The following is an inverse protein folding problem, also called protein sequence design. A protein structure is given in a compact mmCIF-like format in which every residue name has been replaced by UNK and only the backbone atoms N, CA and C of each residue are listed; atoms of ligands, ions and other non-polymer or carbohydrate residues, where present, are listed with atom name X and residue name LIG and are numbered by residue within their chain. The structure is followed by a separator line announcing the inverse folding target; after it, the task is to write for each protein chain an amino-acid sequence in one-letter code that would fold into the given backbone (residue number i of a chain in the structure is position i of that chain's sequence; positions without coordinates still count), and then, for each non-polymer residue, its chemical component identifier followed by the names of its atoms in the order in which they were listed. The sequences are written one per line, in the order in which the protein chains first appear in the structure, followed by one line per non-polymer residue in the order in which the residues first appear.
data_IF_044979297132
#
_entry.id   IF_044979297132
#
_cell.length_a   1.000
_cell.length_b   1.000
_cell.length_c   1.000
_cell.angle_alpha   90.00
_cell.angle_beta   90.00
_cell.angle_gamma   90.00
#
_symmetry.space_group_name_H-M   'P 1'
#
loop_
_entity.id
_entity.type
_entity.pdbx_description
1 polymer ?
#
# COMPACT_ATOMS: atom_id res chain seq x y z
N UNK A 1 0.79 22.11 82.98
CA UNK A 1 2.27 22.28 82.40
C UNK A 1 1.86 21.31 81.32
N UNK A 2 1.60 21.87 79.91
CA UNK A 2 1.64 21.32 78.79
C UNK A 2 2.77 20.97 78.31
N UNK A 3 3.30 19.94 78.25
CA UNK A 3 4.52 19.41 77.74
C UNK A 3 4.27 19.45 76.02
N UNK A 4 5.04 20.32 75.05
CA UNK A 4 4.85 20.43 73.90
C UNK A 4 6.05 19.62 73.08
N UNK A 5 5.57 18.15 72.78
CA UNK A 5 6.08 17.12 71.45
C UNK A 5 6.35 17.56 70.41
N UNK A 6 7.85 17.81 69.82
CA UNK A 6 8.05 18.83 69.23
C UNK A 6 8.69 17.25 67.96
N UNK A 7 8.00 17.01 66.99
CA UNK A 7 8.24 16.59 66.27
C UNK A 7 9.40 16.54 65.32
N UNK A 8 10.28 15.75 65.37
CA UNK A 8 11.13 15.59 64.37
C UNK A 8 10.56 15.23 62.88
N UNK A 9 10.32 15.77 61.76
CA UNK A 9 10.36 15.32 60.65
C UNK A 9 12.06 15.23 60.44
N UNK A 10 11.87 13.86 60.02
CA UNK A 10 13.13 12.80 59.31
C UNK A 10 12.72 12.81 58.39
N UNK A 11 13.53 13.92 56.95
CA UNK A 11 13.59 13.34 55.87
C UNK A 11 14.02 12.22 55.79
N UNK A 12 13.22 10.46 55.27
CA UNK A 12 13.32 9.93 54.54
C UNK A 12 13.81 9.95 53.15
N UNK A 13 14.89 10.58 52.71
CA UNK A 13 15.30 10.08 51.78
C UNK A 13 15.33 8.49 51.14
N UNK A 14 13.89 8.27 50.37
CA UNK A 14 14.21 7.45 50.03
C UNK A 14 14.71 7.51 49.15
N UNK A 15 16.36 6.67 49.02
CA UNK A 15 16.95 6.45 47.38
C UNK A 15 16.19 5.64 47.09
N UNK A 16 15.47 5.96 46.04
CA UNK A 16 14.99 5.37 44.99
C UNK A 16 15.80 4.51 44.07
N UNK A 17 16.37 3.57 44.08
CA UNK A 17 17.39 3.35 43.61
C UNK A 17 16.82 3.06 42.12
N UNK A 18 16.82 4.02 41.28
CA UNK A 18 16.82 3.35 39.83
C UNK A 18 17.45 2.41 39.29
N UNK A 19 16.86 0.99 39.14
CA UNK A 19 17.76 0.52 38.27
C UNK A 19 18.50 0.73 37.17
N UNK A 20 19.75 0.83 36.52
CA UNK A 20 19.93 1.64 35.33
C UNK A 20 19.02 0.42 34.42
N UNK A 21 18.59 1.08 33.29
CA UNK A 21 17.27 0.60 32.49
C UNK A 21 18.07 -0.31 31.30
N UNK A 22 17.70 -1.47 31.16
CA UNK A 22 18.82 -2.31 30.13
C UNK A 22 17.21 -2.71 28.74
N UNK A 23 17.96 -3.42 27.81
CA UNK A 23 16.86 -3.47 26.83
C UNK A 23 15.72 -4.90 27.41
N UNK A 24 15.09 -4.60 26.50
CA UNK A 24 13.45 -5.44 27.24
C UNK A 24 12.74 -5.03 28.55
N UNK A 25 13.20 -4.38 29.09
CA UNK A 25 12.73 -3.84 30.23
C UNK A 25 11.06 -2.88 29.69
N UNK A 26 10.07 -3.05 30.69
CA UNK A 26 8.36 -2.48 30.14
C UNK A 26 8.57 -1.41 31.07
N UNK A 27 7.46 -0.53 30.83
CA UNK A 27 7.34 0.50 31.76
C UNK A 27 5.84 1.33 30.96
N UNK A 28 5.19 1.59 31.97
CA UNK A 28 3.64 1.57 31.05
C UNK A 28 3.33 3.17 31.39
N UNK A 29 2.69 3.97 30.65
CA UNK A 29 2.19 5.58 30.44
C UNK A 29 1.13 5.16 29.69
N UNK A 30 -0.17 5.89 30.72
CA UNK A 30 -1.42 5.96 30.33
C UNK A 30 -2.16 4.64 29.65
N UNK A 31 -1.97 3.49 30.70
CA UNK A 31 -2.48 2.57 30.65
C UNK A 31 -1.91 1.78 29.23
N UNK A 32 -0.77 2.03 28.51
CA UNK A 32 -0.19 1.80 27.14
C UNK A 32 1.34 1.16 27.59
N UNK A 33 1.78 0.21 27.44
CA UNK A 33 2.66 -0.73 27.83
C UNK A 33 3.98 -0.56 26.53
N UNK A 34 5.35 0.16 27.34
CA UNK A 34 6.29 0.19 26.15
C UNK A 34 7.38 -0.31 26.56
N UNK A 35 8.41 -1.09 25.50
CA UNK A 35 9.52 -1.94 25.59
C UNK A 35 10.62 -1.23 25.08
N UNK A 36 11.56 -1.40 26.00
CA UNK A 36 12.87 -0.62 25.60
C UNK A 36 13.67 -1.52 24.53
N UNK A 37 13.47 -0.85 23.45
CA UNK A 37 14.06 -2.05 22.58
C UNK A 37 15.95 -1.50 22.03
N UNK A 38 16.05 -0.08 22.41
CA UNK A 38 17.54 0.12 22.43
C UNK A 38 17.85 1.34 23.57
N UNK A 39 19.11 1.42 23.83
CA UNK A 39 19.80 2.16 25.03
C UNK A 39 20.95 3.20 24.22
N UNK A 40 20.90 3.00 22.99
CA UNK A 40 21.96 3.95 22.16
C UNK A 40 21.55 4.17 20.62
N UNK A 41 20.82 4.86 20.20
CA UNK A 41 19.94 5.80 20.64
C UNK A 41 18.17 5.01 21.66
N UNK A 42 18.12 5.91 22.49
CA UNK A 42 16.58 5.30 23.37
C UNK A 42 15.66 4.98 22.43
N UNK A 43 15.57 3.83 22.21
CA UNK A 43 13.97 3.31 21.58
C UNK A 43 13.12 2.33 22.17
N UNK A 44 11.89 2.13 22.00
CA UNK A 44 10.94 1.71 22.35
C UNK A 44 9.79 1.22 21.29
N UNK A 45 9.19 0.03 21.95
CA UNK A 45 7.92 -0.19 20.97
C UNK A 45 7.34 -0.16 21.74
N UNK A 46 5.58 0.12 21.33
CA UNK A 46 4.54 -0.41 21.69
C UNK A 46 4.13 -1.38 22.19
N UNK A 47 3.68 -2.11 23.62
CA UNK A 47 4.03 -3.25 23.91
C UNK A 47 2.29 -3.78 24.07
N UNK A 48 2.07 -4.92 24.70
CA UNK A 48 0.87 -5.49 24.98
C UNK A 48 -0.15 -4.61 25.35
N UNK A 49 -1.21 -3.94 24.61
CA UNK A 49 -2.33 -3.20 25.42
C UNK A 49 -3.90 -4.00 24.62
N UNK A 50 -3.73 -5.20 25.43
CA UNK A 50 -5.19 -5.64 25.99
C UNK A 50 -6.05 -4.88 26.60
N UNK A 51 -5.93 -3.76 26.76
CA UNK A 51 -7.16 -3.12 27.87
C UNK A 51 -8.41 -2.88 27.12
N UNK A 52 -9.63 -3.21 27.64
CA UNK A 52 -10.85 -2.68 27.58
C UNK A 52 -10.81 -1.08 27.41
N UNK A 53 -10.46 -0.39 28.23
CA UNK A 53 -10.79 0.72 28.43
C UNK A 53 -10.12 1.92 27.02
N UNK A 54 -9.66 1.69 26.16
CA UNK A 54 -9.17 2.19 25.01
C UNK A 54 -10.26 2.04 23.75
N UNK A 55 -10.13 2.90 23.19
CA UNK A 55 -11.34 2.62 22.06
C UNK A 55 -10.53 2.91 20.45
N UNK A 56 -9.21 3.90 21.27
CA UNK A 56 -8.66 4.92 20.30
C UNK A 56 -7.29 5.12 20.29
N UNK A 57 -6.23 4.83 19.89
CA UNK A 57 -4.96 5.12 20.23
C UNK A 57 -4.44 6.31 19.32
N UNK A 58 -3.38 7.27 19.94
CA UNK A 58 -2.61 7.90 19.33
C UNK A 58 -1.09 7.86 19.75
N UNK A 59 -0.84 7.04 18.40
CA UNK A 59 0.96 6.44 19.25
C UNK A 59 1.74 7.87 19.11
N UNK A 60 2.43 8.47 20.38
CA UNK A 60 3.69 9.69 20.43
C UNK A 60 4.78 9.35 19.46
N UNK A 61 5.56 10.17 19.00
CA UNK A 61 6.64 9.99 18.24
C UNK A 61 7.51 9.46 19.59
N UNK A 62 7.59 9.84 20.73
CA UNK A 62 8.42 10.05 21.83
C UNK A 62 7.90 9.66 23.59
N UNK A 63 8.19 9.18 24.38
CA UNK A 63 7.51 8.65 25.87
C UNK A 63 8.91 8.81 26.49
N UNK A 64 8.26 8.97 27.49
CA UNK A 64 9.26 8.99 28.98
C UNK A 64 8.88 8.52 29.80
N UNK A 65 9.49 7.64 30.39
CA UNK A 65 9.43 6.75 31.39
C UNK A 65 9.51 7.41 32.52
N UNK A 66 8.32 8.08 33.32
CA UNK A 66 8.57 8.64 34.40
C UNK A 66 9.42 8.08 35.68
N UNK A 67 9.93 6.93 35.95
CA UNK A 67 10.53 6.17 36.89
C UNK A 67 12.00 6.70 36.44
N UNK A 68 12.42 6.60 35.18
CA UNK A 68 13.86 6.83 35.16
C UNK A 68 14.19 8.48 34.87
N UNK A 69 13.37 8.99 33.75
CA UNK A 69 12.94 10.28 33.61
C UNK A 69 14.13 10.11 32.15
N UNK A 70 14.05 9.26 31.80
CA UNK A 70 14.79 8.50 30.11
C UNK A 70 13.45 9.31 28.92
N UNK A 71 14.00 9.77 28.17
CA UNK A 71 12.60 9.84 27.25
C UNK A 71 13.33 8.85 25.94
N UNK A 72 12.60 8.21 25.46
CA UNK A 72 12.57 7.28 23.87
C UNK A 72 11.82 7.65 23.04
N UNK A 73 12.26 7.16 21.72
CA UNK A 73 11.23 7.46 20.58
C UNK A 73 10.91 5.65 20.49
N UNK A 74 9.73 6.37 19.96
CA UNK A 74 8.54 5.06 19.12
C UNK A 74 8.85 5.08 18.29
N UNK A 75 9.72 3.25 17.71
CA UNK A 75 9.90 2.97 16.52
C UNK A 75 9.51 1.80 16.10
N UNK A 76 8.91 1.01 16.91
CA UNK A 76 7.70 -0.19 15.88
C UNK A 76 6.30 -0.57 16.80
N UNK A 77 5.49 -0.69 16.39
CA UNK A 77 4.65 -1.67 17.40
C UNK A 77 4.92 -3.23 17.52
N UNK A 78 5.07 -3.84 18.65
CA UNK A 78 5.60 -4.64 19.21
C UNK A 78 4.84 -5.77 18.79
N UNK A 79 5.67 -6.94 19.28
CA UNK A 79 5.22 -7.72 19.11
C UNK A 79 3.60 -8.42 20.03
N UNK A 80 3.19 -8.93 19.62
CA UNK A 80 1.63 -8.91 19.87
C UNK A 80 0.76 -8.25 20.49
N UNK A 81 1.19 -6.66 20.55
CA UNK A 81 0.78 -5.78 20.98
C UNK A 81 -0.58 -5.31 21.00
N UNK A 82 -1.82 -5.83 20.57
CA UNK A 82 -3.33 -5.27 20.25
C UNK A 82 -3.64 -7.33 20.02
N UNK A 83 -2.83 -7.99 19.94
CA UNK A 83 -3.23 -9.27 19.31
C UNK A 83 -4.53 -9.40 19.93
N UNK A 84 -5.57 -9.97 19.91
CA UNK A 84 -7.13 -10.26 20.29
C UNK A 84 -7.89 -8.98 20.87
N UNK A 85 -7.24 -7.57 20.50
CA UNK A 85 -8.05 -6.54 20.90
C UNK A 85 -9.26 -6.41 20.01
N UNK A 86 -10.33 -6.30 20.49
CA UNK A 86 -11.48 -6.04 19.61
C UNK A 86 -12.44 -5.02 20.50
N UNK A 87 -11.69 -3.97 20.85
CA UNK A 87 -12.48 -2.85 21.92
C UNK A 87 -11.70 -1.44 20.87
N UNK A 88 -10.22 -1.25 20.74
CA UNK A 88 -9.58 -0.67 19.37
C UNK A 88 -10.09 -0.79 18.73
N UNK A 89 -10.99 0.47 17.85
CA UNK A 89 -11.15 0.72 16.16
C UNK A 89 -10.63 2.18 15.21
N UNK A 90 -9.63 2.30 16.14
CA UNK A 90 -8.62 3.66 15.14
C UNK A 90 -7.67 3.22 15.89
N UNK A 91 -6.27 3.18 15.69
CA UNK A 91 -5.19 3.74 15.85
C UNK A 91 -4.48 4.92 14.77
N UNK A 92 -3.44 5.36 15.13
CA UNK A 92 -2.60 6.97 14.36
C UNK A 92 -1.53 6.70 15.01
N UNK A 93 -0.43 6.58 13.85
CA UNK A 93 0.84 5.84 13.87
C UNK A 93 1.70 7.10 13.35
N UNK A 94 3.11 7.58 14.33
CA UNK A 94 3.39 8.83 13.60
C UNK A 94 4.72 7.86 12.65
N UNK A 95 5.71 9.23 12.41
CA UNK A 95 6.63 8.65 11.06
C UNK A 95 7.76 7.87 11.88
N UNK A 96 8.35 8.10 13.22
CA UNK A 96 8.61 7.51 13.97
C UNK A 96 9.03 5.63 14.15
N UNK A 97 7.30 5.49 13.70
CA UNK A 97 7.30 4.09 13.60
C UNK A 97 7.79 3.66 12.53
N UNK A 98 8.48 2.69 12.42
CA UNK A 98 9.07 1.84 11.21
C UNK A 98 8.56 0.60 10.65
N UNK A 99 8.06 -0.23 11.81
CA UNK A 99 7.52 -1.62 11.64
C UNK A 99 6.45 -2.02 12.69
N UNK A 100 6.12 -2.82 12.28
CA UNK A 100 4.43 -2.99 13.03
C UNK A 100 4.90 -4.83 12.72
N UNK A 101 4.99 -5.11 14.01
CA UNK A 101 5.78 -6.82 14.27
C UNK A 101 5.03 -7.75 14.29
N UNK A 102 5.48 -9.05 14.88
CA UNK A 102 4.80 -10.50 14.42
C UNK A 102 3.41 -10.26 15.43
N UNK A 103 2.40 -10.63 14.53
CA UNK A 103 1.14 -10.96 15.44
C UNK A 103 0.51 -9.30 16.17
N UNK A 104 1.23 -8.19 15.65
CA UNK A 104 0.48 -6.79 16.45
C UNK A 104 -0.50 -6.64 16.08
N UNK A 105 -1.10 -6.84 15.42
CA UNK A 105 -3.16 -6.58 15.02
C UNK A 105 -3.27 -7.65 14.77
N UNK A 106 -3.22 -9.35 15.26
CA UNK A 106 -3.93 -10.28 14.85
C UNK A 106 -4.80 -10.82 15.95
N UNK A 107 -5.97 -10.94 14.93
CA UNK A 107 -7.54 -11.72 15.72
C UNK A 107 -7.91 -10.27 15.97
N UNK A 108 -7.25 -8.68 16.13
CA UNK A 108 -8.20 -7.58 16.62
C UNK A 108 -9.34 -7.34 15.73
N UNK A 109 -10.71 -7.76 15.79
CA UNK A 109 -11.31 -8.23 14.81
C UNK A 109 -12.57 -6.35 14.92
N UNK A 110 -12.10 -5.65 16.33
CA UNK A 110 -12.24 -4.04 16.10
C UNK A 110 -11.77 -3.22 15.73
N UNK A 111 -10.70 -3.45 14.65
CA UNK A 111 -9.82 -2.74 13.82
C UNK A 111 -10.19 -2.36 12.76
N UNK A 112 -11.30 -1.27 12.51
CA UNK A 112 -11.91 -0.67 11.27
C UNK A 112 -11.25 -0.36 10.23
N UNK A 113 -9.95 0.67 10.76
CA UNK A 113 -9.15 1.63 10.33
C UNK A 113 -7.87 1.65 10.90
N UNK A 114 -7.31 1.00 10.72
CA UNK A 114 -5.69 2.20 11.26
C UNK A 114 -5.42 3.58 10.18
N UNK A 115 -5.27 4.98 11.02
CA UNK A 115 -4.71 6.14 10.53
C UNK A 115 -3.52 6.14 10.35
N UNK A 116 -2.83 6.32 9.16
CA UNK A 116 -1.22 6.86 9.28
C UNK A 116 -1.17 7.64 8.43
N UNK A 117 -1.67 8.93 9.53
CA UNK A 117 -1.42 10.22 9.33
C UNK A 117 -0.22 10.70 8.65
N UNK A 118 -0.28 11.68 7.42
CA UNK A 118 0.89 11.75 6.64
C UNK A 118 2.16 11.47 6.63
N UNK A 119 1.53 10.04 5.95
CA UNK A 119 3.36 9.16 5.84
C UNK A 119 3.86 8.57 6.70
N UNK A 120 3.27 7.66 7.59
CA UNK A 120 3.79 6.56 8.28
C UNK A 120 4.89 6.05 7.87
N UNK A 121 6.10 5.96 8.81
CA UNK A 121 7.38 5.46 8.45
C UNK A 121 7.48 4.42 8.37
N UNK A 122 6.18 3.31 8.37
CA UNK A 122 6.20 1.83 8.28
C UNK A 122 6.46 1.46 6.89
N UNK A 123 8.07 0.81 6.80
CA UNK A 123 8.62 0.17 5.52
C UNK A 123 8.22 -1.56 5.89
N UNK A 124 8.13 -2.06 7.20
CA UNK A 124 8.53 -3.53 7.01
C UNK A 124 6.94 -3.96 8.49
N UNK A 125 6.28 -4.94 7.38
CA UNK A 125 4.85 -5.39 8.40
C UNK A 125 5.66 -7.04 8.50
N UNK A 126 5.46 -7.35 10.01
CA UNK A 126 5.84 -8.75 10.45
C UNK A 126 4.86 -9.77 9.76
N UNK A 127 5.64 -10.58 9.80
CA UNK A 127 4.38 -12.09 9.95
C UNK A 127 3.24 -11.83 10.89
N UNK A 128 2.09 -12.33 10.38
CA UNK A 128 0.82 -12.15 10.85
C UNK A 128 0.31 -10.93 11.30
N UNK A 129 1.35 -10.01 10.96
CA UNK A 129 0.67 -8.84 11.81
C UNK A 129 -0.79 -8.20 11.55
N UNK A 130 -1.63 -8.70 11.20
CA UNK A 130 -2.77 -8.30 10.57
C UNK A 130 -3.81 -9.88 10.28
N UNK A 131 -3.51 -10.83 10.84
CA UNK A 131 -4.50 -11.77 10.71
C UNK A 131 -5.45 -11.62 11.16
N UNK A 132 -6.33 -12.11 10.00
CA UNK A 132 -7.67 -12.40 10.77
C UNK A 132 -8.39 -11.14 11.06
N UNK A 133 -7.59 -10.06 10.73
CA UNK A 133 -8.64 -8.61 10.82
C UNK A 133 -9.73 -7.93 9.99
N UNK A 134 -10.49 -7.09 10.51
CA UNK A 134 -11.12 -6.54 9.91
C UNK A 134 -11.35 -5.06 9.12
N UNK A 135 -9.76 -5.49 8.57
CA UNK A 135 -9.45 -3.99 7.95
C UNK A 135 -10.09 -4.17 6.59
N UNK A 136 -10.82 -3.76 5.96
CA UNK A 136 -11.01 -3.71 4.51
C UNK A 136 -10.22 -2.83 3.18
N UNK A 137 -9.57 -2.05 3.73
CA UNK A 137 -8.17 -1.41 2.88
C UNK A 137 -7.39 -1.02 3.32
N UNK A 138 -5.97 -1.21 2.68
CA UNK A 138 -4.51 -0.80 3.12
C UNK A 138 -3.88 0.18 2.03
N UNK A 139 -4.63 0.83 0.92
CA UNK A 139 -3.63 1.07 -0.41
C UNK A 139 -2.72 2.06 0.60
N UNK A 140 -3.19 3.26 1.22
CA UNK A 140 -2.13 4.26 2.10
C UNK A 140 -1.15 3.42 2.71
N UNK A 141 -1.61 2.16 3.77
CA UNK A 141 -0.33 1.40 3.76
C UNK A 141 0.46 1.65 2.82
N UNK A 142 0.75 1.22 1.86
CA UNK A 142 1.31 0.52 0.70
C UNK A 142 2.01 1.47 -0.24
N UNK A 143 1.92 2.97 -0.01
CA UNK A 143 2.90 3.84 -0.23
C UNK A 143 4.83 4.03 -0.14
N UNK A 144 4.80 3.21 1.39
CA UNK A 144 6.31 3.18 1.78
C UNK A 144 6.59 1.60 2.30
N UNK A 145 5.46 0.56 2.20
CA UNK A 145 5.51 -0.80 2.83
C UNK A 145 7.03 -0.95 1.62
N UNK A 146 7.59 -1.41 2.00
CA UNK A 146 8.99 -2.41 1.34
C UNK A 146 8.35 -4.03 1.56
N UNK A 147 8.47 -3.91 2.80
CA UNK A 147 8.15 -5.77 3.05
C UNK A 147 6.96 -6.34 3.76
N UNK A 148 6.20 -7.05 3.69
CA UNK A 148 5.30 -7.61 3.92
C UNK A 148 5.70 -9.44 4.66
N UNK A 149 5.54 -9.46 5.80
CA UNK A 149 5.66 -10.83 6.22
C UNK A 149 4.91 -12.09 6.01
N UNK A 150 4.95 -12.91 6.28
CA UNK A 150 4.27 -14.17 6.00
C UNK A 150 2.71 -14.24 6.91
N UNK A 151 1.79 -14.28 5.62
CA UNK A 151 0.81 -13.87 6.55
C UNK A 151 -0.26 -13.23 6.73
N UNK A 152 0.43 -12.18 6.91
CA UNK A 152 0.51 -10.71 7.42
C UNK A 152 -1.02 -10.18 6.97
N UNK A 153 -1.83 -10.03 6.10
CA UNK A 153 -2.95 -9.85 5.87
C UNK A 153 -3.87 -10.99 5.39
N UNK A 154 -3.40 -12.68 6.45
CA UNK A 154 -4.21 -13.38 5.84
C UNK A 154 -5.50 -13.19 6.61
N UNK A 155 -6.74 -13.47 5.80
CA UNK A 155 -8.47 -13.33 6.27
C UNK A 155 -8.50 -12.03 6.65
N UNK A 156 -8.08 -10.58 6.16
CA UNK A 156 -8.02 -9.94 6.78
C UNK A 156 -8.99 -8.72 6.82
N UNK A 157 -10.29 -9.72 5.55
CA UNK A 157 -11.22 -9.09 4.74
C UNK A 157 -11.20 -7.91 3.51
N UNK A 158 -10.23 -8.00 3.43
CA UNK A 158 -9.04 -6.72 2.22
C UNK A 158 -10.43 -7.02 1.57
N UNK A 159 -10.97 -5.77 0.92
CA UNK A 159 -12.40 -5.29 -0.36
C UNK A 159 -11.69 -4.79 -1.35
N UNK A 160 -12.38 -4.45 -2.55
CA UNK A 160 -12.28 -3.89 -3.44
C UNK A 160 -10.79 -4.20 -4.29
N UNK A 161 -10.25 -2.83 -4.35
CA UNK A 161 -9.14 -2.71 -4.73
C UNK A 161 -7.43 -2.85 -3.93
N UNK A 162 -6.84 -3.22 -4.38
CA UNK A 162 -5.52 -3.77 -3.40
C UNK A 162 -4.70 -3.17 -4.34
N UNK A 163 -3.43 -2.06 -4.47
CA UNK A 163 -2.58 -1.47 -5.25
C UNK A 163 -1.35 -1.26 -4.65
N UNK A 164 -0.55 -1.45 -4.93
CA UNK A 164 0.78 -1.04 -4.43
C UNK A 164 1.66 0.04 -4.71
N UNK A 165 2.58 0.65 -4.13
CA UNK A 165 3.48 1.18 -4.60
C UNK A 165 5.14 0.82 -5.32
N UNK A 166 5.89 1.80 -6.07
CA UNK A 166 7.38 1.40 -6.22
C UNK A 166 8.38 0.45 -5.17
N UNK A 167 7.70 1.10 -3.80
CA UNK A 167 8.27 0.82 -2.66
C UNK A 167 8.34 -0.48 -2.19
N UNK A 168 7.66 -1.38 -2.76
CA UNK A 168 7.46 -2.69 -2.21
C UNK A 168 8.35 -3.58 -3.06
N UNK A 169 9.31 -4.43 -2.45
CA UNK A 169 10.21 -5.15 -3.29
C UNK A 169 10.24 -6.82 -2.41
N UNK A 170 9.43 -6.94 -1.46
CA UNK A 170 9.68 -8.19 -0.57
C UNK A 170 8.14 -8.58 -0.32
N UNK A 171 7.45 -9.72 -0.64
CA UNK A 171 6.93 -10.20 0.27
C UNK A 171 7.87 -11.93 0.74
N UNK A 172 7.96 -12.02 2.28
CA UNK A 172 8.07 -12.72 2.63
C UNK A 172 7.41 -14.30 2.77
N UNK A 173 7.79 -15.33 2.73
CA UNK A 173 7.57 -16.55 2.36
C UNK A 173 6.21 -17.24 1.95
N UNK A 174 5.37 -16.75 2.58
CA UNK A 174 3.61 -17.64 2.10
C UNK A 174 2.24 -16.89 2.56
N UNK A 175 1.53 -17.20 1.99
CA UNK A 175 -0.02 -16.65 2.34
C UNK A 175 0.02 -15.06 2.60
N UNK A 176 0.70 -14.24 2.25
CA UNK A 176 0.20 -12.79 2.38
C UNK A 176 -0.89 -12.24 2.64
N UNK A 177 -1.50 -12.56 1.69
CA UNK A 177 -3.16 -12.16 1.42
C UNK A 177 -4.16 -13.39 1.11
N UNK A 178 -3.74 -14.51 2.20
CA UNK A 178 -4.47 -15.83 2.07
C UNK A 178 -6.01 -15.42 2.41
N UNK A 179 -7.00 -15.84 1.83
CA UNK A 179 -9.02 -15.81 2.18
C UNK A 179 -9.09 -13.95 2.43
N UNK A 180 -8.73 -13.80 0.88
CA UNK A 180 -9.34 -11.89 1.28
C UNK A 180 -10.49 -12.32 0.40
N UNK A 181 -11.36 -11.09 0.03
CA UNK A 181 -12.19 -10.50 -0.71
C UNK A 181 -11.82 -9.27 -1.90
N UNK A 182 -10.79 -9.13 -1.88
CA UNK A 182 -10.43 -8.20 -3.20
C UNK A 182 -10.62 -8.47 -4.88
N UNK A 183 -11.03 -7.72 -5.44
CA UNK A 183 -11.51 -7.91 -6.94
C UNK A 183 -10.74 -7.19 -7.41
N UNK A 184 -9.43 -6.59 -7.27
CA UNK A 184 -8.39 -6.31 -7.96
C UNK A 184 -7.23 -6.35 -7.55
N UNK A 185 -6.27 -6.67 -7.69
CA UNK A 185 -4.81 -7.18 -7.28
C UNK A 185 -3.71 -6.44 -8.74
N UNK A 186 -3.60 -5.01 -8.09
CA UNK A 186 -2.25 -4.03 -8.80
C UNK A 186 -1.31 -4.29 -8.27
N UNK A 187 -0.11 -4.98 -8.88
CA UNK A 187 1.16 -4.72 -8.14
C UNK A 187 1.72 -4.52 -9.37
N UNK A 188 1.55 -3.50 -10.41
CA UNK A 188 2.57 -2.97 -11.61
C UNK A 188 3.38 -1.81 -10.93
N UNK A 189 3.29 -1.35 -10.41
CA UNK A 189 3.65 -0.21 -9.51
C UNK A 189 5.19 -0.64 -8.90
N UNK A 190 4.77 -2.26 -7.97
CA UNK A 190 5.83 -2.56 -7.47
C UNK A 190 6.96 -3.32 -8.43
N UNK A 191 7.90 -2.41 -9.74
CA UNK A 191 8.57 -3.01 -10.48
C UNK A 191 9.80 -3.70 -9.84
N UNK A 192 10.31 -3.54 -8.38
CA UNK A 192 11.04 -4.17 -7.51
C UNK A 192 10.98 -5.44 -7.03
N UNK A 193 9.93 -5.92 -7.09
CA UNK A 193 8.91 -7.13 -6.81
C UNK A 193 9.59 -8.23 -7.59
N UNK A 194 10.11 -8.86 -7.04
CA UNK A 194 10.61 -10.04 -8.42
C UNK A 194 10.53 -11.43 -8.04
N UNK A 195 9.37 -11.73 -7.15
CA UNK A 195 8.75 -13.04 -7.06
C UNK A 195 7.16 -12.99 -5.97
N UNK A 196 6.11 -13.43 -6.33
CA UNK A 196 5.18 -13.67 -5.67
C UNK A 196 5.28 -15.24 -5.05
N UNK A 197 5.94 -15.02 -3.33
CA UNK A 197 5.55 -16.49 -3.04
C UNK A 197 4.38 -17.92 -2.87
N UNK A 198 4.46 -18.24 -2.42
CA UNK A 198 3.71 -19.75 -2.45
C UNK A 198 2.39 -19.24 -1.77
N UNK A 199 1.37 -19.72 -2.50
CA UNK A 199 -0.30 -19.13 -1.35
C UNK A 199 -0.20 -17.54 -0.96
N UNK A 200 0.46 -16.81 -2.16
CA UNK A 200 0.24 -15.75 -1.69
C UNK A 200 -1.04 -14.75 -1.77
N UNK A 201 -2.21 -15.24 -2.99
CA UNK A 201 -3.18 -15.28 -2.92
C UNK A 201 -4.26 -16.16 -2.86
N UNK A 202 -3.69 -17.50 -2.37
CA UNK A 202 -4.78 -18.37 -2.02
C UNK A 202 -6.34 -18.41 -1.60
N UNK A 203 -7.26 -19.04 -1.96
CA UNK A 203 -8.25 -18.71 -1.20
C UNK A 203 -9.01 -17.13 -1.57
N UNK A 204 -8.76 -16.39 -2.46
CA UNK A 204 -9.14 -14.89 -2.97
C UNK A 204 -9.95 -15.31 -3.69
N UNK A 205 -11.36 -15.39 -3.66
CA UNK A 205 -12.60 -15.95 -4.93
C UNK A 205 -12.73 -15.14 -5.41
N UNK A 206 -12.95 -13.68 -4.94
CA UNK A 206 -13.87 -12.23 -5.86
C UNK A 206 -12.19 -11.76 -6.29
N UNK A 207 -11.23 -12.30 -6.79
CA UNK A 207 -10.19 -11.61 -7.69
C UNK A 207 -10.73 -11.82 -9.06
N UNK A 208 -10.88 -10.49 -9.79
CA UNK A 208 -11.50 -10.35 -11.37
C UNK A 208 -10.27 -10.28 -11.96
N UNK A 209 -9.48 -9.53 -11.73
CA UNK A 209 -7.84 -9.02 -12.18
C UNK A 209 -6.91 -8.78 -11.48
N UNK A 210 -5.83 -9.23 -12.25
CA UNK A 210 -4.48 -9.10 -11.93
C UNK A 210 -3.36 -8.75 -12.82
N UNK A 211 -2.45 -7.96 -12.09
CA UNK A 211 -1.72 -7.05 -13.04
C UNK A 211 -0.53 -7.22 -12.16
N UNK A 212 0.71 -7.93 -12.80
CA UNK A 212 1.58 -8.77 -12.75
C UNK A 212 3.18 -7.46 -12.55
N UNK A 213 3.92 -7.41 -11.47
CA UNK A 213 4.84 -6.52 -11.82
C UNK A 213 5.82 -6.80 -12.71
N UNK A 214 6.25 -5.59 -13.16
CA UNK A 214 7.53 -5.74 -14.80
C UNK A 214 8.62 -6.48 -14.37
N UNK A 215 9.65 -6.36 -13.33
CA UNK A 215 10.52 -7.55 -12.89
C UNK A 215 10.25 -8.74 -12.39
N UNK A 216 8.84 -9.58 -12.53
CA UNK A 216 8.72 -10.54 -11.82
C UNK A 216 9.56 -12.03 -12.23
N UNK A 217 10.09 -12.71 -11.48
CA UNK A 217 10.34 -13.52 -12.09
C UNK A 217 10.20 -14.90 -11.80
N UNK A 218 9.55 -15.07 -10.53
CA UNK A 218 8.41 -16.12 -10.05
C UNK A 218 7.26 -15.96 -9.55
N UNK A 219 6.63 -17.12 -10.07
CA UNK A 219 5.12 -17.15 -9.21
C UNK A 219 5.33 -18.59 -8.13
N UNK A 220 5.04 -18.77 -6.81
CA UNK A 220 4.95 -19.56 -6.34
C UNK A 220 3.93 -20.89 -6.32
N UNK A 221 3.76 -21.59 -5.67
CA UNK A 221 2.76 -22.81 -5.89
C UNK A 221 1.49 -22.41 -5.02
N UNK A 222 0.43 -22.85 -5.88
CA UNK A 222 -0.69 -22.04 -5.04
C UNK A 222 -1.04 -20.93 -5.01
N UNK A 223 -0.28 -19.54 -5.75
CA UNK A 223 -0.11 -18.72 -5.62
C UNK A 223 -1.91 -18.28 -5.87
N UNK A 224 -2.24 -18.10 -6.78
CA UNK A 224 -3.85 -18.25 -7.05
C UNK A 224 -4.77 -19.29 -7.07
N UNK A 225 -4.70 -20.28 -6.45
CA UNK A 225 -5.45 -21.18 -6.01
C UNK A 225 -7.05 -21.17 -5.71
N UNK A 226 -7.67 -21.28 -5.77
CA UNK A 226 -9.22 -21.21 -5.85
C UNK A 226 -9.65 -19.61 -6.09
N UNK A 227 -8.62 -18.89 -6.93
CA UNK A 227 -8.95 -17.45 -7.36
C UNK A 227 -10.40 -17.78 -8.38
N UNK A 228 -11.53 -18.26 -8.35
CA UNK A 228 -12.54 -18.79 -9.00
C UNK A 228 -13.45 -17.97 -10.40
N UNK A 229 -12.99 -16.43 -9.86
CA UNK A 229 -13.83 -15.50 -10.48
C UNK A 229 -12.21 -14.20 -11.50
N UNK A 230 -10.85 -15.28 -11.29
CA UNK A 230 -10.01 -14.88 -12.01
C UNK A 230 -10.25 -14.42 -13.69
N UNK A 231 -11.06 -13.39 -14.21
CA UNK A 231 -11.13 -13.20 -15.84
C UNK A 231 -9.93 -12.18 -16.57
N UNK A 232 -9.42 -11.74 -15.58
CA UNK A 232 -8.21 -10.75 -16.55
C UNK A 232 -6.68 -11.20 -15.50
N UNK A 233 -5.80 -10.85 -16.45
CA UNK A 233 -4.68 -11.06 -15.93
C UNK A 233 -3.59 -10.22 -17.13
N UNK A 234 -2.97 -9.27 -16.79
CA UNK A 234 -1.86 -8.49 -17.48
C UNK A 234 -0.35 -8.81 -16.82
N UNK A 235 0.60 -8.75 -18.03
CA UNK A 235 1.90 -9.63 -17.69
C UNK A 235 2.51 -8.81 -18.71
N UNK A 236 3.89 -7.88 -18.01
CA UNK A 236 4.79 -6.94 -19.13
C UNK A 236 5.78 -7.46 -19.35
N UNK A 237 6.34 -8.80 -19.35
CA UNK A 237 7.37 -9.83 -19.98
C UNK A 237 6.90 -9.83 -21.23
N UNK A 238 8.11 -10.01 -21.91
CA UNK A 238 8.40 -9.55 -23.32
C UNK A 238 8.49 -11.31 -23.43
N UNK A 239 9.52 -12.29 -22.77
CA UNK A 239 9.36 -13.49 -22.81
C UNK A 239 8.97 -14.20 -21.43
N UNK A 240 7.59 -15.03 -21.52
CA UNK A 240 7.30 -16.11 -20.42
C UNK A 240 8.48 -17.31 -19.96
N UNK A 241 9.54 -17.54 -20.50
CA UNK A 241 10.41 -18.08 -19.91
C UNK A 241 11.23 -17.34 -18.92
N UNK A 242 11.19 -15.92 -18.77
CA UNK A 242 11.51 -14.86 -17.77
C UNK A 242 11.04 -15.44 -16.38
N UNK A 243 9.71 -15.76 -16.07
CA UNK A 243 9.49 -16.07 -15.12
C UNK A 243 9.11 -17.63 -15.10
N UNK A 244 9.46 -18.02 -14.32
CA UNK A 244 8.86 -19.29 -13.12
C UNK A 244 7.81 -19.72 -12.42
N UNK A 245 6.84 -20.61 -13.02
CA UNK A 245 5.74 -20.31 -12.77
C UNK A 245 5.27 -21.70 -12.21
N UNK A 246 4.95 -22.45 -11.19
CA UNK A 246 4.74 -23.51 -10.39
C UNK A 246 3.96 -23.84 -10.81
N UNK A 247 3.57 -25.18 -11.29
CA UNK A 247 2.20 -26.03 -11.90
C UNK A 247 1.48 -25.71 -11.11
N UNK A 248 1.58 -25.53 -9.93
CA UNK A 248 0.14 -25.45 -9.02
C UNK A 248 -0.77 -23.90 -8.98
N UNK A 249 0.17 -23.25 -9.52
CA UNK A 249 -0.19 -21.65 -9.07
C UNK A 249 -1.65 -21.20 -9.50
N UNK A 250 -2.06 -21.64 -10.34
CA UNK A 250 -3.25 -21.38 -10.60
C UNK A 250 -4.52 -22.59 -10.39
N UNK A 251 -4.11 -23.44 -9.68
CA UNK A 251 -5.12 -24.76 -9.55
C UNK A 251 -6.38 -24.06 -9.25
N UNK A 252 -7.50 -24.62 -9.58
CA UNK A 252 -8.98 -24.40 -9.08
C UNK A 252 -9.09 -22.65 -9.34
N UNK A 253 -8.50 -22.07 -9.84
CA UNK A 253 -8.83 -20.64 -11.05
C UNK A 253 -9.57 -20.35 -12.10
N UNK A 254 -9.95 -19.20 -12.08
CA UNK A 254 -10.67 -18.84 -13.42
C UNK A 254 -9.88 -18.86 -14.91
N UNK A 255 -8.61 -19.52 -14.81
CA UNK A 255 -7.59 -19.09 -15.89
C UNK A 255 -8.22 -19.50 -17.20
N UNK A 256 -8.60 -20.72 -17.40
CA UNK A 256 -9.24 -21.55 -18.32
C UNK A 256 -10.37 -20.48 -19.43
N UNK A 257 -11.03 -19.55 -18.92
CA UNK A 257 -11.68 -18.79 -19.54
C UNK A 257 -11.23 -17.24 -19.43
N UNK A 258 -10.22 -17.09 -18.56
CA UNK A 258 -9.58 -15.76 -18.29
C UNK A 258 -8.98 -14.45 -19.80
N UNK A 259 -8.62 -13.94 -19.75
CA UNK A 259 -8.16 -13.32 -20.99
C UNK A 259 -6.72 -12.87 -20.12
N UNK A 260 -5.49 -13.48 -20.72
CA UNK A 260 -4.18 -12.57 -20.62
C UNK A 260 -3.85 -11.87 -21.73
N UNK A 261 -3.53 -10.60 -20.93
CA UNK A 261 -2.87 -9.76 -22.10
C UNK A 261 -1.30 -9.50 -21.88
N UNK A 262 -0.49 -9.49 -22.61
CA UNK A 262 0.81 -9.82 -22.90
C UNK A 262 1.17 -8.98 -24.08
N UNK A 263 2.50 -8.25 -24.08
CA UNK A 263 3.44 -7.65 -24.57
C UNK A 263 3.13 -7.89 -26.21
N UNK A 264 3.00 -6.20 -27.06
CA UNK A 264 3.16 -6.69 -28.51
C UNK A 264 4.33 -7.87 -28.71
N UNK A 265 3.68 -8.58 -29.35
CA UNK A 265 5.12 -9.31 -30.41
C UNK A 265 5.17 -10.55 -29.35
N UNK A 266 5.19 -10.86 -28.07
CA UNK A 266 5.00 -11.83 -27.12
C UNK A 266 3.92 -13.35 -26.98
N UNK A 267 2.58 -12.89 -27.84
CA UNK A 267 1.94 -13.31 -28.02
C UNK A 267 1.91 -15.24 -28.63
N UNK A 268 2.80 -15.27 -29.63
CA UNK A 268 3.26 -16.96 -29.55
C UNK A 268 4.10 -17.79 -28.61
N UNK A 269 4.46 -17.15 -27.69
CA UNK A 269 5.58 -17.65 -26.89
C UNK A 269 4.80 -17.81 -25.91
N UNK A 270 3.70 -17.04 -25.28
CA UNK A 270 2.51 -16.95 -24.57
C UNK A 270 1.90 -18.41 -24.50
N UNK A 271 1.61 -18.58 -25.89
CA UNK A 271 0.67 -19.97 -26.50
C UNK A 271 1.20 -21.22 -26.16
N UNK A 272 2.81 -21.16 -25.96
CA UNK A 272 2.97 -22.73 -25.85
C UNK A 272 3.53 -22.58 -24.69
N UNK A 273 4.12 -21.56 -23.68
CA UNK A 273 4.51 -21.88 -22.56
C UNK A 273 3.72 -22.17 -21.16
N UNK A 274 4.27 -23.30 -20.96
CA UNK A 274 3.98 -23.72 -19.89
C UNK A 274 2.97 -23.32 -18.77
N UNK A 275 2.09 -23.40 -18.02
CA UNK A 275 1.09 -22.60 -17.21
C UNK A 275 0.24 -21.05 -18.09
N UNK A 276 0.45 -20.73 -18.50
CA UNK A 276 0.67 -19.47 -19.39
C UNK A 276 -0.27 -19.92 -21.18
N UNK A 277 0.01 -21.17 -21.41
CA UNK A 277 -1.06 -21.16 -22.54
C UNK A 277 -2.11 -22.18 -21.61
N UNK A 278 -2.54 -22.13 -20.57
CA UNK A 278 -3.67 -22.87 -20.01
C UNK A 278 -4.99 -21.65 -19.98
N UNK A 279 -4.53 -20.80 -20.25
CA UNK A 279 -5.69 -19.05 -20.40
C UNK A 279 -6.26 -19.61 -21.25
N UNK A 280 -7.92 -19.14 -21.15
CA UNK A 280 -9.09 -19.12 -22.22
C UNK A 280 -8.33 -18.24 -23.48
N UNK A 281 -7.88 -17.05 -23.23
CA UNK A 281 -7.48 -16.36 -24.28
C UNK A 281 -6.51 -15.36 -23.95
N UNK A 282 -5.68 -15.45 -25.16
CA UNK A 282 -4.51 -14.57 -25.58
C UNK A 282 -4.56 -13.20 -25.51
N UNK A 283 -4.32 -12.05 -25.62
CA UNK A 283 -4.42 -11.27 -26.55
C UNK A 283 -3.35 -10.53 -26.42
N UNK A 284 -2.49 -9.98 -27.54
CA UNK A 284 -1.55 -8.68 -27.27
C UNK A 284 -2.07 -7.47 -27.40
N UNK A 285 -1.49 -6.62 -27.23
CA UNK A 285 -2.14 -5.27 -26.95
C UNK A 285 -0.60 -4.08 -26.17
N UNK A 286 -0.54 -2.93 -26.57
CA UNK A 286 0.06 -1.93 -25.88
C UNK A 286 -0.48 -2.04 -24.66
N UNK A 287 0.38 -2.87 -23.64
CA UNK A 287 -0.07 -2.93 -22.53
C UNK A 287 0.86 -1.75 -21.24
N UNK A 288 1.54 -1.11 -22.17
CA UNK A 288 1.87 0.35 -21.79
C UNK A 288 1.47 1.31 -22.02
N UNK A 289 0.68 2.36 -20.93
CA UNK A 289 -0.08 3.05 -20.32
C UNK A 289 -1.33 3.53 -19.75
N UNK A 290 -1.31 2.76 -18.71
CA UNK A 290 -1.93 3.20 -17.47
C UNK A 290 -1.97 4.80 -17.64
N UNK A 291 -3.11 5.89 -18.08
CA UNK A 291 -3.11 6.83 -17.86
C UNK A 291 -2.69 7.69 -16.54
N UNK A 292 -2.57 6.61 -15.59
CA UNK A 292 -2.79 7.62 -14.00
C UNK A 292 -0.79 6.91 -13.74
N UNK A 293 -0.37 6.44 -14.27
CA UNK A 293 2.00 6.57 -14.17
C UNK A 293 2.15 7.51 -14.58
N UNK A 294 1.86 8.25 -15.81
CA UNK A 294 1.99 9.82 -16.39
C UNK A 294 1.58 10.50 -16.08
N UNK A 295 0.39 10.36 -15.71
CA UNK A 295 -0.62 11.59 -14.86
C UNK A 295 0.05 11.93 -13.45
N UNK A 296 0.95 11.08 -12.42
CA UNK A 296 1.62 11.17 -11.58
C UNK A 296 3.05 11.44 -11.74
N UNK A 297 4.01 10.39 -12.88
CA UNK A 297 5.30 11.30 -13.07
C UNK A 297 5.67 12.38 -13.55
N UNK A 298 4.18 13.08 -14.11
CA UNK A 298 5.01 14.85 -14.54
C UNK A 298 3.64 15.42 -13.55
N UNK A 299 2.73 14.74 -12.45
CA UNK A 299 2.18 16.35 -12.08
C UNK A 299 1.05 16.79 -13.05
N UNK A 300 0.12 16.04 -14.18
CA UNK A 300 -0.56 16.86 -14.49
C UNK A 300 -2.01 17.53 -14.33
N UNK A 301 -2.12 18.87 -14.34
CA UNK A 301 -3.27 19.29 -13.44
C UNK A 301 -4.10 20.35 -14.78
N UNK A 302 -5.12 19.70 -15.32
CA UNK A 302 -5.97 20.48 -16.45
C UNK A 302 -6.84 20.94 -15.70
N UNK A 303 -6.86 22.18 -15.99
CA UNK A 303 -8.24 23.58 -15.19
C UNK A 303 -8.05 24.55 -16.08
N UNK A 304 -9.50 25.46 -16.29
CA UNK A 304 -10.59 24.91 -14.95
C UNK A 304 -11.53 23.72 -16.25
N UNK A 305 -11.76 23.12 -15.61
CA UNK A 305 -12.95 21.87 -16.43
C UNK A 305 -14.65 21.71 -14.96
N UNK A 306 -15.70 22.49 -15.41
CA UNK A 306 -16.12 22.86 -17.16
C UNK A 306 -14.94 24.26 -17.19
N UNK A 307 -15.01 24.63 -18.35
CA UNK A 307 -14.70 25.90 -19.01
C UNK A 307 -15.32 26.58 -19.75
N UNK A 308 -15.25 27.90 -20.53
CA UNK A 308 -15.85 28.54 -21.44
C UNK A 308 -14.78 28.69 -22.53
N UNK A 309 -13.39 29.16 -22.14
CA UNK A 309 -13.03 29.79 -23.40
C UNK A 309 -11.41 29.06 -23.42
N UNK A 310 -11.13 28.53 -22.38
CA UNK A 310 -9.37 28.41 -21.96
C UNK A 310 -9.33 27.60 -21.09
N UNK A 311 -8.31 26.23 -21.22
CA UNK A 311 -7.79 24.85 -20.63
C UNK A 311 -6.77 25.10 -20.22
N UNK A 312 -6.21 25.51 -19.28
CA UNK A 312 -4.50 25.80 -18.71
C UNK A 312 -4.05 23.82 -18.68
N UNK A 313 -3.03 23.47 -18.87
CA UNK A 313 -3.05 22.14 -18.83
C UNK A 313 -0.96 22.79 -18.28
N UNK A 314 -1.10 22.62 -16.81
CA UNK A 314 0.54 22.37 -16.03
C UNK A 314 0.78 20.94 -15.48
N UNK A 315 2.38 20.84 -15.65
CA UNK A 315 3.22 20.12 -15.44
C UNK A 315 4.80 20.11 -14.99
N UNK A 316 5.16 19.42 -14.35
CA UNK A 316 6.88 19.65 -13.62
C UNK A 316 7.72 19.69 -15.51
N UNK A 317 7.14 19.17 -16.44
CA UNK A 317 7.95 19.25 -17.58
C UNK A 317 7.00 19.16 -18.94
N UNK A 318 7.18 19.98 -19.93
CA UNK A 318 6.26 19.92 -21.05
C UNK A 318 6.90 20.17 -21.98
N UNK A 319 7.96 19.67 -22.04
CA UNK A 319 9.42 20.53 -23.65
C UNK A 319 9.30 19.56 -24.84
N UNK A 320 8.74 18.37 -24.75
CA UNK A 320 8.82 17.07 -25.49
C UNK A 320 7.18 16.68 -25.66
N UNK A 321 5.95 17.62 -24.98
CA UNK A 321 4.78 17.10 -25.10
C UNK A 321 4.01 17.90 -26.08
N UNK A 322 2.85 17.27 -26.70
CA UNK A 322 1.44 17.60 -27.39
C UNK A 322 0.31 17.53 -27.07
N UNK A 323 -0.64 18.42 -27.17
CA UNK A 323 -1.85 17.53 -26.57
C UNK A 323 -3.20 18.15 -28.38
N UNK A 324 -3.81 16.76 -28.21
CA UNK A 324 -4.67 16.14 -29.43
C UNK A 324 -5.91 17.35 -29.11
N UNK A 325 -6.74 17.43 -29.37
CA UNK A 325 -8.01 18.07 -29.17
C UNK A 325 -9.05 17.43 -30.07
N UNK A 326 -9.83 16.51 -29.47
CA UNK A 326 -11.21 15.74 -30.32
C UNK A 326 -12.60 16.05 -29.66
N UNK A 327 -13.22 15.90 -30.69
CA UNK A 327 -14.88 15.69 -30.34
C UNK A 327 -15.28 14.65 -29.50
N UNK A 328 -16.58 14.47 -29.34
CA UNK A 328 -17.09 13.23 -28.84
C UNK A 328 -17.14 12.06 -29.94
N UNK A 329 -17.22 12.26 -30.95
CA UNK A 329 -17.60 11.29 -32.41
C UNK A 329 -16.09 10.91 -32.71
N UNK A 330 -14.99 10.94 -32.21
CA UNK A 330 -13.46 11.22 -32.10
C UNK A 330 -12.67 11.76 -33.56
N UNK A 331 -13.41 12.98 -33.87
CA UNK A 331 -12.66 13.62 -34.41
C UNK A 331 -11.51 14.40 -33.96
N UNK A 332 -10.26 14.81 -34.61
CA UNK A 332 -9.34 15.53 -34.39
C UNK A 332 -9.58 16.61 -35.14
N UNK A 333 -9.74 17.85 -33.91
CA UNK A 333 -9.65 19.08 -34.14
C UNK A 333 -8.74 20.03 -34.25
N UNK A 334 -8.17 19.57 -33.05
CA UNK A 334 -6.58 20.02 -33.29
C UNK A 334 -5.31 19.87 -33.10
N UNK A 335 -3.98 20.26 -32.87
CA UNK A 335 -3.01 19.93 -32.27
C UNK A 335 -2.13 21.22 -31.34
N UNK A 336 -1.95 21.26 -30.61
CA UNK A 336 -0.88 21.96 -30.05
C UNK A 336 0.47 21.67 -29.39
N UNK A 337 1.45 22.09 -29.49
CA UNK A 337 2.85 21.94 -28.73
C UNK A 337 2.44 22.59 -27.13
N UNK A 338 3.13 22.00 -26.15
CA UNK A 338 2.99 22.01 -24.68
C UNK A 338 5.01 22.49 -24.84
N UNK A 339 4.60 23.62 -23.72
CA UNK A 339 6.19 24.29 -23.52
C UNK A 339 6.18 24.48 -22.46
N UNK A 340 7.47 24.86 -21.33
CA UNK A 340 7.53 25.13 -20.22
C UNK A 340 7.17 24.37 -19.24
N UNK A 341 6.00 24.86 -18.24
CA UNK A 341 5.60 24.38 -16.72
C UNK A 341 3.73 24.56 -17.05
N UNK A 342 3.63 25.22 -18.16
CA UNK A 342 1.73 25.70 -18.73
C UNK A 342 1.78 26.37 -19.22
N UNK A 343 0.67 25.98 -20.26
CA UNK A 343 0.35 25.68 -21.57
C UNK A 343 -1.39 25.93 -21.54
N UNK A 344 -1.29 27.03 -21.97
CA UNK A 344 -3.03 27.65 -22.73
C UNK A 344 -3.06 26.99 -23.97
N UNK A 345 -4.63 26.14 -23.46
CA UNK A 345 -5.17 26.02 -25.26
C UNK A 345 -6.84 26.47 -25.15
N UNK A 346 -6.60 27.53 -26.16
CA UNK A 346 -7.88 28.24 -26.63
C UNK A 346 -9.13 27.08 -27.28
N UNK A 347 -9.91 27.32 -26.97
CA UNK A 347 -11.49 26.54 -27.49
C UNK A 347 -12.52 27.32 -27.91
N UNK A 348 -11.93 28.54 -27.62
CA UNK A 348 -13.16 29.78 -27.86
C UNK A 348 -14.00 29.26 -28.85
N UNK A 349 -13.52 28.87 -29.82
CA UNK A 349 -13.92 28.73 -30.98
C UNK A 349 -14.82 27.80 -31.35
N UNK A 350 -14.83 26.23 -30.01
CA UNK A 350 -15.69 25.76 -30.18
C UNK A 350 -16.60 25.66 -29.60
N UNK A 351 -18.05 24.82 -29.90
CA UNK A 351 -19.32 24.95 -29.42
C UNK A 351 -19.08 24.49 -27.81
N UNK A 352 -20.25 24.70 -27.05
CA UNK A 352 -20.55 23.88 -25.95
C UNK A 352 -20.75 22.48 -26.13
N UNK A 353 -19.90 21.66 -25.05
CA UNK A 353 -19.85 20.29 -25.38
C UNK A 353 -18.85 19.72 -24.91
N UNK A 354 -18.55 18.35 -25.02
CA UNK A 354 -17.65 17.67 -24.05
C UNK A 354 -16.62 17.07 -25.04
N UNK A 355 -15.30 17.61 -24.88
CA UNK A 355 -14.08 17.28 -25.69
C UNK A 355 -13.05 16.49 -25.22
N UNK A 356 -12.62 15.54 -25.77
CA UNK A 356 -11.08 14.59 -25.36
C UNK A 356 -9.65 15.35 -25.44
N UNK A 357 -8.98 15.61 -24.61
CA UNK A 357 -7.63 16.34 -24.42
C UNK A 357 -6.60 15.09 -24.23
N UNK A 358 -6.00 14.52 -25.45
CA UNK A 358 -5.25 13.65 -25.43
C UNK A 358 -3.86 14.03 -25.61
N UNK A 359 -3.17 13.84 -24.34
CA UNK A 359 -1.29 14.98 -24.46
C UNK A 359 -0.80 13.73 -24.19
N UNK A 360 0.27 13.64 -25.40
CA UNK A 360 1.49 12.82 -25.63
C UNK A 360 2.39 12.91 -25.57
N UNK A 361 3.49 12.43 -24.47
CA UNK A 361 4.83 12.73 -24.53
C UNK A 361 5.73 11.96 -25.06
N UNK A 362 7.08 12.18 -24.67
CA UNK A 362 8.20 11.11 -25.26
C UNK A 362 8.28 9.77 -24.17
N UNK A 363 7.84 9.96 -23.17
CA UNK A 363 7.15 8.93 -21.30
C UNK A 363 5.92 8.00 -22.20
N UNK A 364 5.07 8.84 -22.80
CA UNK A 364 3.60 8.37 -22.87
C UNK A 364 2.36 9.26 -22.93
N UNK A 365 1.36 8.66 -23.15
CA UNK A 365 -0.04 9.55 -23.45
C UNK A 365 -0.74 9.60 -22.50
N UNK A 366 -1.62 10.60 -22.18
CA UNK A 366 -3.08 10.15 -21.26
C UNK A 366 -3.89 11.32 -21.98
N UNK A 367 -5.20 10.84 -21.32
CA UNK A 367 -6.45 11.17 -21.84
C UNK A 367 -7.59 11.70 -21.14
N UNK A 368 -8.17 13.22 -20.86
CA UNK A 368 -8.70 14.10 -20.07
C UNK A 368 -9.98 14.47 -20.64
N UNK A 369 -11.05 13.95 -20.40
CA UNK A 369 -12.34 14.92 -20.87
C UNK A 369 -12.49 16.28 -20.10
N UNK A 370 -12.62 17.09 -21.06
CA UNK A 370 -13.46 18.71 -20.57
C UNK A 370 -14.87 18.97 -21.05
N UNK A 371 -15.39 19.58 -20.02
CA UNK A 371 -16.88 20.52 -20.50
C UNK A 371 -16.49 22.06 -20.82
N UNK A 372 -16.83 22.13 -22.09
CA UNK A 372 -17.34 23.41 -22.68
C UNK A 372 -18.83 23.77 -22.39
N UNK A 373 -18.65 25.22 -21.69
CA UNK A 373 -19.37 25.65 -21.39
C UNK A 373 -20.25 26.36 -22.06
#
# INVERSE_FOLDING_TARGET
MKRKVQLFWTALFAVCIVNAQTVGDVFMVNDVNYTVTSLSPNEVELGDNKTSLLTSIIVPTTIEDTNTSTTYTVTAIGENAFNTNDNITYIELPASVTEIKYRAFAYADGIETINFTTTSGVTILGRQAFFTCAISDVNELFELIEEVGQGCFSRANLTNTFSTAASLTNLVESANFRENEMEIVDLSASTSLTTLPASSFILCPNIVTVKLPLNLTSIGASTFDGCTSLNEMEVEATDPSSITVDASAFTGSGIATATLYVPVGSKSAYEVADVWKDFGTIVEGDITLSTNEVEKEFNFNIYPNPTSDVVTINSNQLNDASVSVYDITGELLFVNKLEGSSSNIDISNLISGVYMFKIETSKGQFTKRIIKE
#
